data_IF_006638631072
#
_entry.id   IF_006638631072
#
_cell.length_a   1.000
_cell.length_b   1.000
_cell.length_c   1.000
_cell.angle_alpha   90.00
_cell.angle_beta   90.00
_cell.angle_gamma   90.00
#
_symmetry.space_group_name_H-M   'P 1'
#
loop_
_entity.id
_entity.type
_entity.pdbx_description
1 polymer ?
#
# COMPACT_ATOMS: atom_id res chain seq x y z
N UNK A 1 -6.06 -11.81 20.23
CA UNK A 1 -4.82 -10.92 20.04
C UNK A 1 -4.84 -10.37 18.63
N UNK A 2 -5.23 -9.26 18.65
CA UNK A 2 -4.71 -8.67 17.19
C UNK A 2 -3.47 -8.02 17.12
N UNK A 3 -2.50 -9.05 16.64
CA UNK A 3 -1.37 -8.08 16.39
C UNK A 3 -1.08 -7.24 15.19
N UNK A 4 -0.92 -5.89 15.53
CA UNK A 4 -0.63 -4.71 14.93
C UNK A 4 0.77 -4.35 15.12
N UNK A 5 2.08 -3.71 13.83
CA UNK A 5 3.05 -3.84 13.69
C UNK A 5 3.01 -1.73 13.31
N UNK A 6 3.28 -1.58 14.10
CA UNK A 6 3.82 0.23 14.27
C UNK A 6 5.23 0.30 13.44
N UNK A 7 6.08 0.50 12.63
CA UNK A 7 7.61 0.96 11.85
C UNK A 7 7.48 2.17 12.07
N UNK A 8 7.65 3.13 13.14
CA UNK A 8 7.80 4.25 12.52
C UNK A 8 9.28 5.03 12.19
N UNK A 9 9.57 5.88 11.12
CA UNK A 9 11.06 6.45 10.88
C UNK A 9 12.30 6.28 12.24
N UNK A 10 13.47 5.01 11.96
CA UNK A 10 13.77 5.43 13.00
C UNK A 10 15.12 5.31 12.65
N UNK A 11 16.30 6.31 12.71
CA UNK A 11 17.72 6.18 12.31
C UNK A 11 18.46 4.80 12.45
N UNK A 12 17.59 3.89 13.37
CA UNK A 12 18.30 2.51 13.18
C UNK A 12 18.04 1.67 10.99
N UNK A 13 16.88 1.98 10.96
CA UNK A 13 16.75 1.87 9.54
C UNK A 13 17.11 2.30 7.97
N UNK A 14 18.38 3.33 8.78
CA UNK A 14 19.02 4.17 7.39
C UNK A 14 19.82 3.10 6.89
N UNK A 15 19.43 2.78 5.60
CA UNK A 15 20.60 1.76 5.19
C UNK A 15 20.36 0.36 4.45
N UNK A 16 19.12 -0.22 5.11
CA UNK A 16 18.91 -1.87 4.71
C UNK A 16 17.36 -1.19 4.30
N UNK A 17 17.37 -1.16 2.39
CA UNK A 17 16.20 -0.89 2.63
C UNK A 17 14.54 -1.42 2.33
N UNK A 18 15.51 -3.09 1.55
CA UNK A 18 14.06 -4.13 1.42
C UNK A 18 13.61 -5.43 2.08
N UNK A 19 14.98 -5.90 2.73
CA UNK A 19 15.28 -7.16 3.26
C UNK A 19 14.33 -7.05 4.45
N UNK A 20 14.75 -5.62 5.56
CA UNK A 20 13.97 -5.85 6.66
C UNK A 20 12.41 -5.57 6.45
N UNK A 21 11.66 -5.21 5.85
CA UNK A 21 10.29 -5.39 5.17
C UNK A 21 9.70 -6.97 5.10
N UNK A 22 10.70 -7.70 4.10
CA UNK A 22 11.06 -9.42 3.94
C UNK A 22 11.07 -10.15 5.48
N UNK A 23 11.85 -9.67 6.60
CA UNK A 23 12.03 -10.14 7.58
C UNK A 23 10.73 -9.94 8.08
N UNK A 24 10.53 -8.74 8.34
CA UNK A 24 8.94 -8.59 9.28
C UNK A 24 7.73 -9.27 8.72
N UNK A 25 7.46 -9.16 7.75
CA UNK A 25 6.52 -10.02 6.76
C UNK A 25 6.40 -11.60 6.99
N UNK A 26 7.97 -12.09 6.95
CA UNK A 26 8.06 -13.72 7.06
C UNK A 26 8.30 -13.87 8.51
N UNK A 27 8.64 -12.99 9.26
CA UNK A 27 8.53 -13.68 11.25
C UNK A 27 7.45 -13.26 11.59
N UNK A 28 6.49 -12.00 10.99
CA UNK A 28 5.38 -12.26 11.99
C UNK A 28 4.27 -13.05 11.39
N UNK A 29 4.09 -14.23 11.31
CA UNK A 29 3.13 -15.12 10.81
C UNK A 29 1.72 -15.04 11.40
N UNK A 30 1.51 -14.10 12.61
CA UNK A 30 0.41 -13.55 13.05
C UNK A 30 -0.06 -12.09 13.16
N UNK A 31 0.47 -11.28 12.15
CA UNK A 31 0.68 -9.96 11.60
C UNK A 31 -0.69 -10.30 10.85
N UNK A 32 -1.61 -9.14 11.34
CA UNK A 32 -2.83 -8.70 10.75
C UNK A 32 -2.93 -7.16 10.51
N UNK A 33 -2.49 -6.32 11.27
CA UNK A 33 -2.47 -5.09 10.94
C UNK A 33 -0.85 -4.63 10.58
N UNK A 34 -0.41 -3.38 9.49
CA UNK A 34 0.87 -3.17 9.81
C UNK A 34 0.36 -1.49 9.01
N UNK A 35 1.53 -1.09 9.83
CA UNK A 35 1.36 0.78 9.75
C UNK A 35 2.88 1.25 9.43
N UNK A 36 3.26 1.44 8.57
CA UNK A 36 4.85 2.27 8.17
C UNK A 36 4.86 3.95 8.05
N UNK A 37 5.16 4.67 8.97
CA UNK A 37 4.99 5.52 9.21
C UNK A 37 6.37 6.45 9.34
N UNK A 38 6.78 8.28 8.31
CA UNK A 38 7.90 7.39 7.70
C UNK A 38 8.76 6.17 7.41
N UNK A 39 8.97 5.25 6.40
CA UNK A 39 9.53 4.42 6.05
C UNK A 39 10.59 4.20 4.79
N UNK A 40 11.96 3.86 4.82
CA UNK A 40 12.67 4.06 3.71
C UNK A 40 12.16 2.68 2.83
N UNK A 41 11.21 1.52 3.21
CA UNK A 41 10.91 0.89 2.17
C UNK A 41 10.05 1.14 0.59
N UNK A 42 10.74 0.67 -0.43
CA UNK A 42 9.96 1.30 -1.58
C UNK A 42 9.20 0.02 -2.28
N UNK A 43 9.29 0.47 -3.88
CA UNK A 43 8.45 -0.48 -4.32
C UNK A 43 8.89 -2.12 -4.74
N UNK A 44 9.45 -2.49 -4.33
CA UNK A 44 10.37 -4.00 -4.30
C UNK A 44 10.08 -4.35 -3.27
N UNK A 45 10.15 -3.58 -2.09
CA UNK A 45 9.54 -4.14 -0.94
C UNK A 45 8.11 -5.03 -1.02
N UNK A 46 7.16 -3.53 -1.08
CA UNK A 46 5.52 -4.18 -1.67
C UNK A 46 5.87 -5.10 -2.52
N UNK A 47 6.19 -5.92 -3.70
CA UNK A 47 6.24 -6.72 -4.72
C UNK A 47 6.99 -7.74 -4.19
N UNK A 48 7.24 -7.60 -3.38
CA UNK A 48 8.49 -9.31 -3.10
C UNK A 48 7.60 -9.97 -2.47
N UNK A 49 6.12 -10.09 -1.21
CA UNK A 49 5.65 -11.13 -0.94
C UNK A 49 3.77 -10.35 -0.59
N UNK A 50 3.58 -10.41 -1.98
CA UNK A 50 2.28 -9.63 -2.52
C UNK A 50 1.22 -10.79 -1.08
N UNK A 51 1.43 -12.21 -1.84
CA UNK A 51 0.46 -13.06 -1.49
C UNK A 51 0.56 -12.75 -0.05
N UNK A 52 1.45 -12.43 1.00
CA UNK A 52 1.06 -11.81 2.16
C UNK A 52 0.02 -11.09 2.69
N UNK A 53 -0.40 -10.71 1.81
CA UNK A 53 -1.16 -9.29 2.07
C UNK A 53 -2.83 -9.88 2.12
N UNK A 54 -2.73 -10.59 1.43
CA UNK A 54 -4.27 -11.50 1.84
C UNK A 54 -4.61 -11.71 3.12
N UNK A 55 -3.30 -12.75 3.51
CA UNK A 55 -3.19 -13.08 5.00
C UNK A 55 -3.85 -12.20 6.15
N UNK A 56 -3.20 -10.75 5.45
CA UNK A 56 -3.41 -9.83 7.06
C UNK A 56 -4.84 -9.38 6.91
N UNK A 57 -5.03 -8.19 7.39
CA UNK A 57 -6.39 -7.23 7.47
C UNK A 57 -5.98 -6.26 6.50
N UNK A 58 -4.95 -5.32 6.60
CA UNK A 58 -4.33 -4.10 6.52
C UNK A 58 -2.90 -3.70 6.03
N UNK A 59 -2.89 -2.69 5.33
CA UNK A 59 -1.60 -2.41 5.27
C UNK A 59 -1.62 -0.77 5.30
N UNK A 60 -1.15 0.20 5.85
CA UNK A 60 -1.16 1.55 6.04
C UNK A 60 -0.16 2.11 5.66
N UNK A 61 0.19 2.76 4.68
CA UNK A 61 1.59 3.43 4.21
C UNK A 61 1.76 4.45 3.79
N UNK A 62 2.37 5.53 4.73
CA UNK A 62 2.34 7.14 4.30
C UNK A 62 4.02 7.80 4.27
N UNK A 63 4.32 8.79 3.89
CA UNK A 63 5.70 9.42 3.19
C UNK A 63 6.84 7.87 2.79
N UNK A 64 6.24 6.88 2.18
CA UNK A 64 6.95 5.87 1.87
C UNK A 64 7.55 5.95 0.59
N UNK A 65 8.53 5.32 -0.06
CA UNK A 65 9.49 5.45 -1.26
C UNK A 65 8.13 4.48 -2.21
N UNK A 66 7.05 4.81 -2.40
CA UNK A 66 6.14 3.59 -2.84
C UNK A 66 5.50 4.47 -4.15
N UNK A 67 5.60 3.87 -5.78
CA UNK A 67 4.93 4.96 -6.40
C UNK A 67 3.41 4.52 -7.41
N UNK A 68 3.00 5.12 -7.88
CA UNK A 68 1.57 4.80 -8.13
C UNK A 68 1.57 3.57 -9.31
N UNK A 69 2.60 3.73 -10.34
CA UNK A 69 2.79 2.44 -10.96
C UNK A 69 2.41 0.68 -10.23
N UNK A 70 3.32 1.02 -9.24
CA UNK A 70 3.69 0.07 -8.38
C UNK A 70 2.06 -0.53 -7.43
N UNK A 71 1.13 0.35 -7.39
CA UNK A 71 0.19 0.19 -6.79
C UNK A 71 -0.70 -0.46 -8.08
N UNK A 72 -1.03 0.02 -9.25
CA UNK A 72 -1.08 -0.77 -10.03
C UNK A 72 -0.50 -2.00 -10.54
N UNK A 73 0.24 -1.92 -10.16
CA UNK A 73 0.60 -3.78 -10.76
C UNK A 73 0.43 -4.54 -9.74
N UNK A 74 0.61 -3.96 -8.29
CA UNK A 74 0.19 -4.86 -7.42
C UNK A 74 -1.36 -5.25 -7.79
N UNK A 75 -2.09 -4.02 -7.98
CA UNK A 75 -3.90 -4.73 -8.06
C UNK A 75 -4.01 -5.52 -9.37
N UNK A 76 -3.50 -5.29 -10.03
CA UNK A 76 -3.01 -6.01 -11.19
C UNK A 76 -2.92 -7.42 -10.72
N UNK A 77 -1.72 -7.73 -10.16
CA UNK A 77 -1.77 -9.29 -9.87
C UNK A 77 -2.20 -9.98 -8.46
N UNK A 78 -3.05 -9.00 -7.65
CA UNK A 78 -4.08 -9.52 -6.61
C UNK A 78 -5.30 -8.70 -7.07
N UNK A 79 -6.53 -9.11 -7.47
CA UNK A 79 -7.74 -8.88 -7.28
C UNK A 79 -8.86 -8.94 -6.26
N UNK A 80 -8.12 -9.49 -5.29
CA UNK A 80 -9.23 -9.90 -3.94
C UNK A 80 -8.10 -8.39 -3.32
N UNK A 81 -7.07 -7.68 -3.50
CA UNK A 81 -6.71 -6.67 -2.85
C UNK A 81 -7.42 -5.26 -3.12
N UNK A 82 -7.88 -4.51 -2.11
CA UNK A 82 -8.11 -3.04 -2.48
C UNK A 82 -6.95 -2.06 -2.21
N UNK A 83 -6.54 -1.40 -2.96
CA UNK A 83 -5.69 -0.24 -2.79
C UNK A 83 -6.34 1.00 -2.54
N UNK A 84 -6.15 1.90 -1.91
CA UNK A 84 -6.58 3.18 -1.61
C UNK A 84 -5.51 4.41 -1.74
N UNK A 85 -5.73 4.96 -2.45
CA UNK A 85 -4.25 6.47 -2.39
C UNK A 85 -5.22 7.47 -2.06
N UNK A 86 -4.41 8.25 -1.11
CA UNK A 86 -5.50 9.74 -0.57
C UNK A 86 -3.99 10.22 -0.99
N UNK A 87 -4.83 11.55 -1.93
CA UNK A 87 -4.09 12.26 -2.44
C UNK A 87 -4.89 13.85 -2.04
N UNK A 88 -4.59 14.40 -0.85
CA UNK A 88 -5.07 15.81 -0.21
C UNK A 88 -4.49 16.84 -0.74
N UNK A 89 -3.45 16.87 -2.36
CA UNK A 89 -2.92 18.24 -2.64
C UNK A 89 -3.21 18.30 -3.85
N UNK A 90 -3.52 17.47 -5.34
CA UNK A 90 -4.17 17.42 -6.36
C UNK A 90 -6.04 17.26 -6.61
N UNK A 91 -6.27 17.99 -6.94
CA UNK A 91 -7.20 18.11 -8.01
C UNK A 91 -7.59 16.46 -8.68
N UNK A 92 -8.68 15.81 -8.66
CA UNK A 92 -8.70 14.65 -9.19
C UNK A 92 -8.40 14.25 -10.60
N UNK A 93 -8.00 15.13 -11.70
CA UNK A 93 -8.41 14.99 -13.01
C UNK A 93 -7.07 15.09 -13.63
N UNK A 94 -5.68 15.47 -13.29
CA UNK A 94 -4.85 14.98 -14.29
C UNK A 94 -4.21 13.60 -14.05
N UNK A 95 -3.70 12.91 -15.35
CA UNK A 95 -3.26 11.87 -15.45
C UNK A 95 -1.63 11.90 -14.66
N UNK A 96 -2.25 11.04 -13.42
CA UNK A 96 -0.91 10.53 -12.26
C UNK A 96 0.38 9.69 -13.27
N UNK A 97 1.42 10.25 -13.36
CA UNK A 97 2.54 9.69 -13.84
C UNK A 97 2.65 7.74 -13.27
N UNK A 98 2.69 7.24 -13.24
CA UNK A 98 3.62 5.77 -12.97
C UNK A 98 4.51 6.53 -12.16
N UNK A 99 5.76 6.79 -12.19
CA UNK A 99 6.55 6.93 -11.64
C UNK A 99 6.06 8.12 -10.10
N UNK A 100 5.20 8.76 -10.10
CA UNK A 100 4.67 9.90 -9.12
C UNK A 100 4.70 9.04 -7.51
N UNK A 101 5.21 9.55 -6.70
CA UNK A 101 5.29 9.16 -5.14
C UNK A 101 4.02 9.66 -4.48
N UNK A 102 3.77 8.40 -3.77
CA UNK A 102 2.52 8.61 -3.02
C UNK A 102 2.60 9.44 -1.86
N UNK A 103 2.06 10.06 -1.40
CA UNK A 103 1.86 10.47 0.13
C UNK A 103 1.40 9.48 1.03
N UNK A 104 0.03 8.96 1.12
CA UNK A 104 -0.91 7.94 1.84
C UNK A 104 -1.22 6.66 0.57
N UNK A 105 -1.37 5.63 1.35
CA UNK A 105 -1.46 4.30 0.51
C UNK A 105 -2.27 3.52 1.76
N UNK A 106 -3.51 2.75 1.85
CA UNK A 106 -4.16 1.96 2.58
C UNK A 106 -4.11 0.67 1.58
N UNK A 107 -4.21 -0.50 2.19
CA UNK A 107 -4.00 -1.69 1.21
C UNK A 107 -4.84 -2.79 2.56
N UNK A 108 -6.15 -3.32 1.85
CA UNK A 108 -6.51 -4.21 2.43
C UNK A 108 -7.39 -5.47 1.62
N UNK A 109 -7.62 -6.70 1.86
CA UNK A 109 -7.87 -7.64 1.70
C UNK A 109 -9.26 -7.56 1.59
N UNK A 110 -9.81 -7.45 0.33
CA UNK A 110 -11.89 -7.38 0.32
C UNK A 110 -12.20 -8.84 -0.28
N UNK A 111 -13.18 -9.21 -0.26
CA UNK A 111 -14.50 -9.90 -0.88
C UNK A 111 -15.32 -9.10 -1.53
N UNK A 112 -16.01 -8.39 -0.63
CA UNK A 112 -17.20 -6.98 -1.77
C UNK A 112 -16.42 -6.30 -2.55
N UNK A 113 -14.87 -5.83 -3.08
CA UNK A 113 -14.60 -5.37 -3.90
C UNK A 113 -14.08 -3.82 -3.82
N UNK A 114 -14.74 -2.55 -4.40
CA UNK A 114 -14.07 -1.67 -4.24
C UNK A 114 -15.97 -0.73 -3.51
N UNK A 115 -15.15 -0.17 -2.68
CA UNK A 115 -16.57 0.59 -1.32
C UNK A 115 -16.96 1.90 -2.68
N UNK A 116 -18.59 1.82 -2.55
CA UNK A 116 -19.00 2.91 -3.02
C UNK A 116 -19.03 4.09 -2.26
N UNK A 117 -18.92 4.51 -1.17
CA UNK A 117 -19.07 5.63 -0.50
C UNK A 117 -17.49 6.58 -0.15
N UNK A 118 -16.66 6.28 -1.44
CA UNK A 118 -14.83 6.84 -1.35
C UNK A 118 -15.31 8.02 -1.82
N UNK A 119 -14.73 9.06 -0.53
CA UNK A 119 -14.79 10.81 -1.25
C UNK A 119 -13.71 10.50 -2.47
N UNK A 120 -14.21 11.84 -2.81
CA UNK A 120 -12.91 12.03 -4.30
C UNK A 120 -11.70 12.40 -3.99
N UNK A 121 -10.88 12.69 -3.24
CA UNK A 121 -9.76 12.80 -2.90
C UNK A 121 -9.22 11.47 -2.99
N UNK A 122 -9.91 10.02 -2.61
CA UNK A 122 -9.55 8.48 -2.17
C UNK A 122 -9.43 8.10 -4.09
N UNK A 123 -8.18 7.45 -4.95
CA UNK A 123 -8.41 7.05 -5.64
C UNK A 123 -8.43 5.29 -5.42
N UNK A 124 -8.93 4.35 -5.98
CA UNK A 124 -9.24 2.79 -5.39
C UNK A 124 -8.68 2.51 -6.46
N UNK A 125 -8.31 1.10 -6.51
CA UNK A 125 -7.61 -0.28 -7.14
C UNK A 125 -8.59 -0.02 -8.49
N UNK A 126 -9.92 0.20 -8.87
CA UNK A 126 -10.54 0.43 -9.99
C UNK A 126 -10.34 1.34 -10.70
N UNK A 127 -10.29 2.95 -10.48
CA UNK A 127 -9.83 4.07 -11.11
C UNK A 127 -8.18 3.69 -11.35
N UNK A 128 -7.90 2.92 -10.71
CA UNK A 128 -6.24 2.93 -10.75
C UNK A 128 -5.84 2.14 -12.36
N UNK A 129 -6.78 1.23 -13.18
CA UNK A 129 -6.77 -0.18 -13.93
C UNK A 129 -7.77 0.74 -15.42
N UNK A 130 -8.24 2.00 -15.12
CA UNK A 130 -8.78 2.78 -16.30
C UNK A 130 -10.20 2.37 -16.35
N UNK A 131 -10.47 2.03 -15.12
CA UNK A 131 -12.50 1.58 -15.02
C UNK A 131 -13.39 2.76 -14.99
N UNK A 132 -13.43 3.36 -16.02
CA UNK A 132 -14.62 4.03 -15.55
C UNK A 132 -16.10 3.39 -15.90
N UNK A 133 -16.80 2.87 -15.08
CA UNK A 133 -18.29 2.30 -15.26
C UNK A 133 -18.90 3.24 -14.56
#
# INVERSE_FOLDING_TARGET
>A
MQKSLKCPYSSAFAGKNDKRMFNVLNGCKKLRKLILLPCPFGNKALLSDIGKYETMQSVWMSSCKVTLGTCKTLTKKMPRLNVEIFNENEQADCYMEDGKRLENMYLYRTVAGKRDDAPEYVRDSVGLLGGWN
#
